data_IF_684503014807
#
_entry.id   IF_684503014807
#
_cell.length_a   1.000
_cell.length_b   1.000
_cell.length_c   1.000
_cell.angle_alpha   90.00
_cell.angle_beta   90.00
_cell.angle_gamma   90.00
#
_symmetry.space_group_name_H-M   'P 1'
#
loop_
_entity.id
_entity.type
_entity.pdbx_description
1 polymer ?
#
# COMPACT_ATOMS: atom_id res chain seq x y z
N UNK A 1 27.01 -33.10 2.91
CA UNK A 1 25.91 -33.53 2.26
C UNK A 1 24.36 -32.59 3.49
N UNK A 2 23.57 -31.87 3.00
CA UNK A 2 22.76 -31.28 4.10
C UNK A 2 21.23 -32.37 4.27
N UNK A 3 20.71 -32.18 5.17
CA UNK A 3 19.71 -32.60 5.16
C UNK A 3 18.42 -32.46 4.59
N UNK A 4 18.01 -33.58 4.01
CA UNK A 4 17.13 -33.72 2.64
C UNK A 4 15.62 -34.32 3.21
N UNK A 5 14.71 -34.02 2.89
CA UNK A 5 13.44 -33.90 3.34
C UNK A 5 13.39 -35.87 2.98
N UNK A 6 13.12 -36.56 3.83
CA UNK A 6 12.71 -37.76 4.35
C UNK A 6 11.45 -38.59 3.01
N UNK A 7 10.22 -37.53 3.04
CA UNK A 7 9.41 -37.10 2.04
C UNK A 7 9.06 -36.09 1.63
N UNK A 8 7.67 -36.17 0.62
CA UNK A 8 7.30 -34.93 0.19
C UNK A 8 5.88 -34.39 1.14
N UNK A 9 6.12 -33.22 1.53
CA UNK A 9 5.50 -32.69 2.67
C UNK A 9 4.10 -32.58 1.80
N UNK A 10 2.91 -33.01 2.76
CA UNK A 10 1.39 -32.80 2.00
C UNK A 10 1.02 -31.83 2.15
N UNK A 11 0.22 -31.73 1.09
CA UNK A 11 -0.44 -30.29 0.51
C UNK A 11 -1.38 -29.67 1.13
N UNK A 12 -1.98 -30.66 2.18
CA UNK A 12 -2.88 -29.96 3.68
C UNK A 12 -1.65 -29.14 4.45
N UNK A 13 -1.38 -29.58 4.88
CA UNK A 13 0.08 -29.28 5.72
C UNK A 13 0.88 -27.95 4.82
N UNK A 14 1.13 -27.90 4.18
CA UNK A 14 1.85 -26.76 3.17
C UNK A 14 0.48 -25.60 3.26
N UNK A 15 -0.61 -25.99 2.75
CA UNK A 15 -1.60 -24.59 2.86
C UNK A 15 -1.87 -24.27 3.75
N UNK A 16 -1.81 -24.82 5.66
CA UNK A 16 -2.20 -24.58 6.76
C UNK A 16 -0.74 -23.60 7.51
N UNK A 17 0.35 -23.77 6.92
CA UNK A 17 1.42 -23.13 6.61
C UNK A 17 1.21 -22.00 6.73
N UNK A 18 0.62 -21.83 5.33
CA UNK A 18 0.77 -20.50 4.50
C UNK A 18 -0.45 -20.24 4.81
N UNK A 19 -1.27 -20.06 5.46
CA UNK A 19 -2.95 -19.71 5.95
C UNK A 19 -2.20 -18.42 6.56
N UNK A 20 -1.15 -18.22 7.34
CA UNK A 20 -0.75 -16.89 7.60
C UNK A 20 -0.22 -15.70 7.39
N UNK A 21 0.24 -15.68 5.89
CA UNK A 21 0.67 -15.48 4.44
C UNK A 21 0.04 -14.53 3.94
N UNK A 22 -1.41 -14.22 4.42
CA UNK A 22 -2.24 -12.88 3.90
C UNK A 22 -1.73 -11.64 3.78
N UNK A 23 -1.65 -10.94 2.73
CA UNK A 23 -1.31 -9.54 3.04
C UNK A 23 -3.00 -9.08 2.98
N UNK A 24 -3.03 -7.88 3.76
CA UNK A 24 -3.55 -6.74 3.96
C UNK A 24 -3.39 -5.47 3.30
N UNK A 25 -3.99 -4.72 3.02
CA UNK A 25 -4.23 -3.67 2.10
C UNK A 25 -3.78 -2.59 2.91
N UNK A 26 -3.48 -1.37 2.65
CA UNK A 26 -3.08 -0.57 3.36
C UNK A 26 -4.49 0.48 3.31
N UNK A 27 -4.08 1.75 4.50
CA UNK A 27 -5.27 2.46 4.55
C UNK A 27 -5.36 3.23 3.84
N UNK A 28 -6.62 3.45 2.93
CA UNK A 28 -6.41 4.81 2.31
C UNK A 28 -7.42 5.65 2.31
N UNK A 29 -7.22 6.90 2.55
CA UNK A 29 -7.94 8.00 2.99
C UNK A 29 -8.02 9.51 1.74
N UNK A 30 -9.32 9.62 1.43
CA UNK A 30 -9.07 11.08 0.97
C UNK A 30 -8.52 12.31 1.36
N UNK A 31 -8.15 13.25 0.06
CA UNK A 31 -7.57 14.06 0.39
C UNK A 31 -7.93 15.30 0.19
N UNK A 32 -8.35 16.49 1.30
CA UNK A 32 -9.05 17.89 1.26
C UNK A 32 -9.05 18.62 0.39
N UNK A 33 -7.82 18.54 -0.17
CA UNK A 33 -7.48 19.47 -1.36
C UNK A 33 -7.84 18.96 -3.14
N UNK A 34 -7.81 17.91 -3.19
CA UNK A 34 -8.14 17.72 -4.77
C UNK A 34 -9.07 16.06 -4.67
N UNK A 35 -9.63 15.64 -3.58
CA UNK A 35 -10.56 14.72 -3.33
C UNK A 35 -9.97 13.22 -3.99
N UNK A 36 -8.86 12.96 -4.14
CA UNK A 36 -8.01 11.87 -4.56
C UNK A 36 -7.75 11.17 -3.55
N UNK A 37 -7.61 9.66 -3.91
CA UNK A 37 -7.54 9.19 -2.94
C UNK A 37 -5.78 8.89 -2.38
N UNK A 38 -5.09 9.20 -1.42
CA UNK A 38 -4.24 8.88 -0.78
C UNK A 38 -3.89 8.22 0.37
N UNK A 39 -2.54 7.36 0.83
CA UNK A 39 -2.11 7.15 1.17
C UNK A 39 -2.34 7.60 3.28
N UNK A 40 -2.71 7.34 4.35
CA UNK A 40 -2.69 7.75 5.47
C UNK A 40 -1.63 8.64 6.19
N UNK A 41 -1.40 9.71 6.68
CA UNK A 41 -0.27 10.14 7.36
C UNK A 41 1.09 10.58 5.90
N UNK A 42 0.52 10.33 4.57
CA UNK A 42 1.34 10.68 3.70
C UNK A 42 0.96 12.22 2.44
N UNK A 43 1.97 12.62 2.14
CA UNK A 43 1.46 13.93 1.11
C UNK A 43 1.32 13.03 0.21
N UNK A 44 0.13 13.69 -0.26
CA UNK A 44 -0.65 13.37 -1.73
C UNK A 44 -0.02 13.71 -2.64
N UNK A 45 0.61 12.21 -3.94
CA UNK A 45 1.15 12.40 -4.89
C UNK A 45 0.60 13.44 -6.06
N UNK A 46 -0.45 13.81 -5.83
CA UNK A 46 -1.23 14.58 -7.08
C UNK A 46 -1.12 15.86 -7.25
N UNK A 47 -1.34 16.22 -5.90
CA UNK A 47 -1.46 17.96 -5.08
C UNK A 47 -0.03 18.29 -4.24
N UNK A 48 0.70 17.16 -4.08
CA UNK A 48 1.87 17.96 -3.43
C UNK A 48 1.65 18.63 -1.76
N UNK A 49 0.57 18.49 -1.38
CA UNK A 49 -0.06 18.44 -0.11
C UNK A 49 -0.11 17.88 0.76
N UNK A 50 -0.07 18.10 2.03
CA UNK A 50 -0.17 17.64 3.52
C UNK A 50 -0.77 18.57 4.28
N UNK A 51 -1.63 18.39 5.20
CA UNK A 51 -2.23 19.35 6.41
C UNK A 51 -2.23 20.58 5.76
N UNK A 52 -3.28 20.61 4.66
CA UNK A 52 -3.35 22.26 4.20
C UNK A 52 -2.00 22.77 3.66
N UNK A 53 -0.68 22.38 4.15
CA UNK A 53 0.07 22.94 3.31
C UNK A 53 0.78 22.38 2.21
N UNK A 54 1.27 22.92 0.61
CA UNK A 54 2.09 22.81 0.07
C UNK A 54 3.16 22.71 0.21
N UNK A 55 3.77 20.85 0.38
CA UNK A 55 5.10 20.53 0.72
C UNK A 55 6.15 20.31 -0.39
N UNK A 56 5.54 19.75 -1.76
CA UNK A 56 6.11 19.54 -2.79
C UNK A 56 5.94 20.02 -3.80
N UNK A 57 6.21 20.86 -4.44
CA UNK A 57 6.16 21.46 -5.88
C UNK A 57 6.37 20.00 -6.79
N UNK A 58 5.18 20.05 -7.40
CA UNK A 58 4.86 18.78 -8.60
C UNK A 58 4.36 19.67 -9.68
N UNK A 59 5.17 19.07 -10.68
CA UNK A 59 4.87 20.40 -12.22
C UNK A 59 4.13 19.59 -12.89
N UNK A 60 3.11 19.10 -12.51
CA UNK A 60 1.66 18.39 -13.20
C UNK A 60 0.85 18.24 -11.93
N UNK A 61 0.82 19.57 -11.34
CA UNK A 61 -0.26 19.64 -10.18
C UNK A 61 -1.50 20.46 -11.60
N UNK A 62 -2.61 19.67 -11.69
CA UNK A 62 -4.40 19.45 -12.46
C UNK A 62 -4.84 19.88 -11.03
N UNK A 63 -5.33 21.38 -11.01
CA UNK A 63 -6.02 21.69 -10.29
C UNK A 63 -7.51 21.42 -11.08
N UNK A 64 -8.25 20.35 -10.65
CA UNK A 64 -9.51 20.54 -10.66
C UNK A 64 -10.44 21.78 -10.23
N UNK A 65 -10.04 22.86 -10.78
CA UNK A 65 -11.60 23.72 -10.56
C UNK A 65 -13.05 23.00 -10.71
N UNK A 66 -13.97 23.06 -9.45
CA UNK A 66 -15.32 23.25 -9.50
C UNK A 66 -15.97 24.55 -9.76
#
# INVERSE_FOLDING_TARGET
MGALPKRKYAKARQGKRRSHLGLALPPLNYCPQCHTIKLSHHVCPTCGSYASRQVVEIEGSKKKTS
#
